data_IF_797880237961
#
_entry.id   IF_797880237961
#
_cell.length_a   1.000
_cell.length_b   1.000
_cell.length_c   1.000
_cell.angle_alpha   90.00
_cell.angle_beta   90.00
_cell.angle_gamma   90.00
#
_symmetry.space_group_name_H-M   'P 1'
#
loop_
_entity.id
_entity.type
_entity.pdbx_description
1 polymer ?
#
# COMPACT_ATOMS: atom_id res chain seq x y z
N UNK A 1 -19.22 -11.68 35.08
CA UNK A 1 -20.50 -12.61 34.70
C UNK A 1 -22.20 -12.15 34.90
N UNK A 2 -22.44 -11.78 33.47
CA UNK A 2 -23.61 -11.94 33.16
C UNK A 2 -24.36 -13.57 32.72
N UNK A 3 -25.28 -13.92 33.96
CA UNK A 3 -26.06 -14.95 33.53
C UNK A 3 -27.04 -14.96 32.22
N UNK A 4 -26.82 -16.10 31.78
CA UNK A 4 -27.39 -16.65 30.46
C UNK A 4 -28.85 -16.91 30.92
N UNK A 5 -29.69 -15.70 30.10
CA UNK A 5 -31.31 -16.00 30.27
C UNK A 5 -31.45 -16.93 29.01
N UNK A 6 -31.85 -18.09 29.92
CA UNK A 6 -32.61 -19.47 29.08
C UNK A 6 -33.82 -19.06 28.51
N UNK A 7 -34.50 -18.43 27.40
CA UNK A 7 -36.03 -18.77 27.14
C UNK A 7 -36.12 -19.76 26.80
N UNK A 8 -36.82 -20.28 28.16
CA UNK A 8 -37.90 -21.81 27.57
C UNK A 8 -39.29 -21.36 27.13
N UNK A 9 -39.81 -21.90 26.24
CA UNK A 9 -41.36 -21.83 25.50
C UNK A 9 -41.81 -21.07 26.08
N UNK A 10 -42.38 -20.28 24.90
CA UNK A 10 -43.59 -19.58 25.23
C UNK A 10 -45.26 -20.18 25.03
N UNK A 11 -46.00 -20.36 25.73
CA UNK A 11 -47.44 -20.91 25.43
C UNK A 11 -48.57 -20.05 25.43
N UNK A 12 -48.95 -20.12 24.49
CA UNK A 12 -50.00 -19.25 24.27
C UNK A 12 -50.76 -18.69 25.37
N UNK A 13 -50.94 -17.81 25.94
CA UNK A 13 -51.87 -17.81 27.28
C UNK A 13 -53.01 -16.65 26.67
N UNK A 14 -54.35 -16.90 26.61
CA UNK A 14 -55.44 -15.94 26.71
C UNK A 14 -55.04 -14.17 27.06
N UNK A 15 -55.76 -13.51 26.03
CA UNK A 15 -55.12 -11.62 26.20
C UNK A 15 -56.11 -10.87 26.96
N UNK A 16 -56.96 -11.65 27.95
CA UNK A 16 -57.37 -10.90 29.29
C UNK A 16 -56.91 -10.17 30.33
N UNK A 17 -55.58 -11.06 30.57
CA UNK A 17 -55.04 -10.38 31.90
C UNK A 17 -53.67 -9.72 31.45
N UNK A 18 -53.50 -8.70 32.18
CA UNK A 18 -52.23 -8.03 31.82
C UNK A 18 -51.51 -8.62 32.81
N UNK A 19 -50.93 -9.16 33.31
CA UNK A 19 -49.29 -9.56 34.09
C UNK A 19 -48.40 -8.13 34.16
N UNK A 20 -48.29 -7.94 35.39
CA UNK A 20 -47.22 -7.06 35.67
C UNK A 20 -46.17 -7.20 36.01
N UNK A 21 -45.00 -7.42 35.88
CA UNK A 21 -43.45 -7.67 35.86
C UNK A 21 -42.69 -6.60 36.74
N UNK A 22 -42.65 -6.78 37.98
CA UNK A 22 -41.81 -6.07 39.30
C UNK A 22 -40.19 -6.50 39.06
N UNK A 23 -39.67 -5.29 38.30
CA UNK A 23 -38.24 -5.65 38.06
C UNK A 23 -37.40 -4.48 39.05
N UNK A 24 -36.84 -4.95 40.58
CA UNK A 24 -36.29 -3.94 41.24
C UNK A 24 -37.02 -2.70 41.98
N UNK A 25 -38.35 -2.72 42.00
CA UNK A 25 -39.69 -1.52 41.96
C UNK A 25 -40.39 -0.93 41.39
N UNK A 26 -39.37 -1.14 40.21
CA UNK A 26 -40.47 -0.88 38.92
C UNK A 26 -41.62 -1.59 38.16
N UNK A 27 -42.94 -1.41 38.25
CA UNK A 27 -43.84 -2.16 37.88
C UNK A 27 -43.74 -1.70 36.26
N UNK A 28 -43.75 -2.84 35.63
CA UNK A 28 -43.75 -3.30 34.13
C UNK A 28 -44.61 -3.69 33.05
N UNK A 29 -45.55 -2.67 32.59
CA UNK A 29 -46.41 -3.41 31.81
C UNK A 29 -45.83 -4.41 30.89
N UNK A 30 -47.03 -5.59 30.68
CA UNK A 30 -46.24 -6.73 29.87
C UNK A 30 -46.20 -6.20 28.15
N UNK A 31 -47.33 -5.44 28.10
CA UNK A 31 -47.10 -4.90 26.53
C UNK A 31 -45.92 -3.76 26.35
N UNK A 32 -45.65 -2.80 27.26
CA UNK A 32 -44.38 -2.11 27.36
C UNK A 32 -43.57 -3.20 26.82
N UNK A 33 -43.39 -4.09 27.67
CA UNK A 33 -42.09 -4.84 27.51
C UNK A 33 -42.24 -5.28 26.51
N UNK A 34 -43.17 -6.02 25.38
CA UNK A 34 -43.20 -6.66 24.45
C UNK A 34 -42.99 -5.68 23.46
N UNK A 35 -43.53 -4.82 23.80
CA UNK A 35 -42.65 -3.70 22.67
C UNK A 35 -41.71 -3.08 22.48
N UNK A 36 -40.72 -3.03 23.52
CA UNK A 36 -39.50 -2.96 23.77
C UNK A 36 -38.98 -3.94 23.43
N UNK A 37 -39.67 -5.30 23.87
CA UNK A 37 -38.30 -6.39 23.23
C UNK A 37 -38.31 -6.12 21.69
N UNK A 38 -39.93 -5.83 20.86
CA UNK A 38 -40.18 -6.23 19.70
C UNK A 38 -39.24 -5.41 18.96
N UNK A 39 -39.29 -3.86 19.36
CA UNK A 39 -38.66 -2.49 18.96
C UNK A 39 -37.02 -2.63 18.99
N UNK A 40 -36.76 -3.72 20.30
CA UNK A 40 -35.12 -4.44 20.40
C UNK A 40 -34.58 -5.18 18.84
N UNK A 41 -35.65 -5.84 19.34
CA UNK A 41 -35.28 -6.75 17.92
C UNK A 41 -35.43 -6.62 16.31
N UNK A 42 -36.84 -5.56 16.15
CA UNK A 42 -36.47 -4.98 14.85
C UNK A 42 -35.39 -4.00 14.70
N UNK A 43 -35.01 -3.25 15.98
CA UNK A 43 -33.45 -2.41 16.02
C UNK A 43 -32.11 -3.43 15.38
N UNK A 44 -32.42 -4.85 16.40
CA UNK A 44 -31.04 -6.25 15.70
C UNK A 44 -31.45 -6.60 15.42
N UNK A 45 -32.23 -7.36 14.71
CA UNK A 45 -32.80 -8.46 13.42
C UNK A 45 -32.68 -7.85 12.05
N UNK A 46 -33.13 -6.51 12.03
CA UNK A 46 -33.05 -6.00 10.59
C UNK A 46 -31.32 -5.18 9.78
N UNK A 47 -30.59 -5.56 10.94
CA UNK A 47 -29.26 -4.82 10.16
C UNK A 47 -27.90 -6.46 10.84
N UNK A 48 -27.71 -7.16 9.50
CA UNK A 48 -26.59 -7.67 9.69
C UNK A 48 -25.58 -7.14 10.41
N UNK A 49 -24.88 -7.77 11.44
CA UNK A 49 -23.53 -6.71 12.55
C UNK A 49 -22.79 -6.93 11.01
N UNK A 50 -21.67 -6.11 11.17
CA UNK A 50 -20.86 -4.93 10.47
C UNK A 50 -19.29 -6.47 10.32
N UNK A 51 -19.57 -6.97 9.39
CA UNK A 51 -18.39 -8.05 9.64
C UNK A 51 -16.94 -6.80 8.78
N UNK A 52 -15.77 -7.97 9.62
CA UNK A 52 -14.44 -7.81 8.66
C UNK A 52 -14.72 -7.11 6.91
N UNK A 53 -15.72 -8.25 6.51
CA UNK A 53 -15.64 -8.28 5.19
C UNK A 53 -16.59 -6.60 4.67
N UNK A 54 -17.56 -6.20 5.34
CA UNK A 54 -18.12 -5.48 5.42
C UNK A 54 -17.22 -3.99 5.39
N UNK A 55 -15.95 -4.31 6.46
CA UNK A 55 -14.93 -3.25 6.57
C UNK A 55 -14.51 -2.84 5.10
N UNK A 56 -14.13 -4.06 4.89
CA UNK A 56 -13.13 -4.04 3.04
C UNK A 56 -13.53 -3.83 2.35
N UNK A 57 -15.39 -4.19 2.27
CA UNK A 57 -15.85 -3.46 1.24
C UNK A 57 -15.83 -1.71 1.48
N UNK A 58 -16.33 -1.21 2.32
CA UNK A 58 -16.09 0.14 2.54
C UNK A 58 -14.55 0.74 2.18
N UNK A 59 -13.98 -0.17 2.61
CA UNK A 59 -12.43 0.44 2.57
C UNK A 59 -12.09 0.77 1.11
N UNK A 60 -12.40 -0.45 0.11
CA UNK A 60 -12.36 -0.40 -1.29
C UNK A 60 -13.33 0.40 -1.79
N UNK A 61 -14.41 1.11 -1.41
CA UNK A 61 -15.00 2.13 -2.24
C UNK A 61 -14.61 3.27 -1.34
N UNK A 62 -13.99 3.63 -0.74
CA UNK A 62 -13.70 5.19 -0.20
C UNK A 62 -12.51 5.13 -0.03
N UNK A 63 -11.49 4.33 -0.50
CA UNK A 63 -9.75 4.68 -0.74
C UNK A 63 -9.52 5.54 -2.04
N UNK A 64 -9.15 6.64 -2.07
CA UNK A 64 -8.66 7.21 -2.94
C UNK A 64 -7.81 6.74 -3.98
N UNK A 65 -7.07 5.20 -3.11
CA UNK A 65 -6.30 4.81 -3.79
C UNK A 65 -6.74 3.13 -3.99
N UNK A 66 -7.83 3.06 -4.16
CA UNK A 66 -8.34 1.94 -4.80
C UNK A 66 -8.50 1.93 -6.77
N UNK A 67 -8.26 2.59 -6.80
CA UNK A 67 -7.90 2.74 -8.38
C UNK A 67 -6.86 2.27 -8.89
N UNK A 68 -6.06 2.25 -7.66
CA UNK A 68 -4.19 1.49 -8.16
C UNK A 68 -4.71 -0.22 -7.87
N UNK A 69 -3.97 -0.80 -9.56
CA UNK A 69 -3.54 -2.06 -9.00
C UNK A 69 -3.00 -2.45 -8.03
N UNK A 70 -1.78 -2.32 -7.76
CA UNK A 70 -1.38 -2.70 -6.30
C UNK A 70 -1.88 -2.53 -5.42
N UNK A 71 -2.53 -1.49 -5.07
CA UNK A 71 -2.87 -0.96 -3.70
C UNK A 71 -4.03 -2.36 -3.50
N UNK A 72 -4.80 -2.11 -4.77
CA UNK A 72 -6.21 -3.47 -4.56
C UNK A 72 -5.29 -4.83 -4.10
N UNK A 73 -4.59 -5.25 -4.82
CA UNK A 73 -3.99 -6.79 -4.93
C UNK A 73 -3.47 -6.76 -3.80
N UNK A 74 -2.46 -5.89 -3.14
CA UNK A 74 -1.99 -6.09 -1.70
C UNK A 74 -3.24 -5.88 -0.51
N UNK A 75 -4.69 -4.92 -1.05
CA UNK A 75 -5.39 -5.31 -0.15
C UNK A 75 -6.09 -6.64 -0.10
N UNK A 76 -6.46 -6.23 -1.24
CA UNK A 76 -7.08 -8.40 -1.17
C UNK A 76 -6.21 -9.76 -0.72
N UNK A 77 -4.80 -9.37 -0.79
CA UNK A 77 -3.78 -10.32 -0.31
C UNK A 77 -3.96 -10.49 1.05
N UNK A 78 -3.88 -9.13 1.87
CA UNK A 78 -3.71 -8.58 3.32
C UNK A 78 -4.97 -9.51 3.92
N UNK A 79 -6.22 -8.28 3.72
CA UNK A 79 -7.27 -9.03 3.78
C UNK A 79 -8.05 -10.69 3.91
N UNK A 80 -7.55 -11.28 2.72
CA UNK A 80 -7.99 -12.60 2.50
C UNK A 80 -7.28 -13.26 3.24
N UNK A 81 -5.41 -13.17 3.58
CA UNK A 81 -4.77 -14.07 4.58
C UNK A 81 -5.32 -13.86 6.34
N UNK A 82 -5.91 -12.68 6.58
CA UNK A 82 -6.94 -12.49 7.76
C UNK A 82 -7.73 -13.19 7.96
N UNK A 83 -8.71 -12.96 7.04
CA UNK A 83 -10.50 -14.02 6.35
C UNK A 83 -10.04 -15.06 6.89
N UNK A 84 -9.14 -15.85 5.94
CA UNK A 84 -8.66 -17.09 6.18
C UNK A 84 -8.63 -17.66 7.29
N UNK A 85 -7.83 -17.05 8.01
CA UNK A 85 -7.05 -17.56 9.81
C UNK A 85 -8.15 -17.76 10.62
N UNK A 86 -9.39 -15.92 10.39
CA UNK A 86 -10.28 -16.62 11.65
C UNK A 86 -11.35 -16.30 11.03
N UNK A 87 -11.87 -16.51 10.02
CA UNK A 87 -12.72 -15.93 9.14
C UNK A 87 -13.39 -14.80 9.23
N UNK A 88 -15.12 -14.57 8.75
CA UNK A 88 -15.68 -13.38 8.62
C UNK A 88 -16.08 -12.72 10.11
N UNK A 89 -15.40 -12.27 10.91
CA UNK A 89 -15.71 -11.75 12.46
C UNK A 89 -16.71 -10.74 12.04
N UNK A 90 -17.71 -10.35 13.34
CA UNK A 90 -18.45 -9.14 13.42
C UNK A 90 -17.64 -8.15 13.52
N UNK A 91 -17.36 -7.18 13.75
CA UNK A 91 -16.67 -5.82 14.25
C UNK A 91 -16.61 -6.08 15.71
N UNK A 92 -18.08 -5.96 16.48
CA UNK A 92 -17.90 -5.91 17.71
C UNK A 92 -16.96 -6.97 18.65
N UNK A 93 -16.99 -8.18 17.78
CA UNK A 93 -16.05 -9.34 18.15
C UNK A 93 -14.30 -9.82 18.03
N UNK A 94 -14.18 -8.37 16.81
CA UNK A 94 -12.83 -8.40 16.61
C UNK A 94 -11.70 -7.56 18.19
N UNK A 95 -10.76 -8.52 18.55
CA UNK A 95 -10.25 -8.00 20.19
C UNK A 95 -8.68 -8.03 19.62
N UNK A 96 -7.88 -7.53 20.34
CA UNK A 96 -6.78 -7.01 20.36
C UNK A 96 -5.92 -8.36 20.35
N UNK A 97 -6.68 -9.48 20.89
CA UNK A 97 -5.92 -10.69 20.89
C UNK A 97 -5.59 -11.56 19.58
N UNK A 98 -6.68 -11.44 18.66
CA UNK A 98 -6.55 -11.37 17.30
C UNK A 98 -5.47 -11.17 16.63
N UNK A 99 -5.58 -9.75 16.86
CA UNK A 99 -4.03 -9.22 16.28
C UNK A 99 -2.96 -9.33 17.04
N UNK A 100 -2.36 -9.79 18.14
CA UNK A 100 -1.67 -10.73 18.44
C UNK A 100 -1.28 -11.63 17.86
N UNK A 101 -2.25 -12.24 17.62
CA UNK A 101 -1.92 -13.79 17.09
C UNK A 101 -1.68 -14.10 16.04
N UNK A 102 -2.57 -13.13 14.95
CA UNK A 102 -2.14 -12.94 13.46
C UNK A 102 -0.44 -12.14 13.47
N UNK A 103 0.00 -11.78 14.01
CA UNK A 103 1.02 -10.83 14.16
C UNK A 103 2.03 -12.22 14.37
N UNK A 104 1.93 -12.71 15.39
CA UNK A 104 2.82 -14.33 15.44
C UNK A 104 2.86 -15.65 14.46
N UNK A 105 1.27 -15.97 13.69
CA UNK A 105 1.61 -16.41 12.91
C UNK A 105 2.45 -15.58 11.54
N UNK A 106 2.01 -14.92 11.25
CA UNK A 106 3.62 -14.01 10.31
C UNK A 106 4.35 -14.09 10.72
N UNK A 107 5.10 -13.82 11.76
CA UNK A 107 6.02 -13.87 12.24
C UNK A 107 6.80 -15.48 11.90
N UNK A 108 5.98 -16.57 12.65
CA UNK A 108 6.16 -17.95 12.59
C UNK A 108 5.99 -18.68 11.31
N UNK A 109 6.00 -17.78 9.68
CA UNK A 109 5.86 -18.09 8.51
C UNK A 109 7.45 -17.45 8.16
N UNK A 110 8.27 -16.76 9.01
CA UNK A 110 9.14 -16.50 8.23
C UNK A 110 9.38 -14.75 7.68
N UNK A 111 7.77 -14.07 8.00
CA UNK A 111 7.94 -12.38 7.54
C UNK A 111 8.89 -11.44 8.62
N UNK A 112 9.26 -10.80 7.61
CA UNK A 112 10.13 -10.01 8.52
C UNK A 112 9.31 -8.62 8.88
N UNK A 113 9.78 -8.41 9.99
CA UNK A 113 8.94 -7.24 10.99
C UNK A 113 8.67 -6.47 10.59
N UNK A 114 8.99 -5.83 9.35
CA UNK A 114 8.72 -4.79 8.67
C UNK A 114 7.66 -4.98 7.79
N UNK A 115 7.78 -6.11 7.20
CA UNK A 115 6.85 -6.72 6.36
C UNK A 115 5.31 -6.76 7.10
N UNK A 116 5.44 -7.53 8.35
CA UNK A 116 4.53 -7.79 8.95
C UNK A 116 3.82 -6.79 8.99
N UNK A 117 4.47 -5.61 10.02
CA UNK A 117 3.85 -3.91 10.15
C UNK A 117 3.42 -3.61 9.18
N UNK A 118 3.78 -3.46 7.84
CA UNK A 118 2.97 -3.28 6.40
C UNK A 118 1.48 -3.91 6.59
N UNK A 119 1.59 -5.10 6.58
CA UNK A 119 -0.34 -5.94 6.27
C UNK A 119 -0.80 -5.43 7.49
N UNK A 120 -0.86 -4.89 8.90
CA UNK A 120 -1.05 -4.52 9.98
C UNK A 120 -1.67 -3.31 9.66
N UNK A 121 -0.35 -2.15 9.22
CA UNK A 121 -1.13 -0.60 8.76
C UNK A 121 -2.11 -1.00 8.13
N UNK A 122 -2.26 -1.67 6.98
CA UNK A 122 -3.33 -2.03 5.43
C UNK A 122 -4.49 -1.91 6.82
N UNK A 123 -4.56 -2.95 7.66
CA UNK A 123 -5.47 -3.67 8.09
C UNK A 123 -5.99 -2.66 9.07
N UNK A 124 -5.26 -2.18 9.54
CA UNK A 124 -5.91 -0.48 10.67
C UNK A 124 -6.56 0.64 9.79
N UNK A 125 -5.98 0.46 8.55
CA UNK A 125 -6.68 1.69 7.93
C UNK A 125 -7.96 1.30 7.52
N UNK A 126 -7.87 0.17 7.00
CA UNK A 126 -9.48 -0.64 7.11
C UNK A 126 -10.41 -0.36 7.74
N UNK A 127 -10.02 -1.23 8.91
CA UNK A 127 -11.01 -0.63 10.66
C UNK A 127 -10.88 0.60 10.75
N UNK A 128 -10.29 1.32 10.75
CA UNK A 128 -10.08 2.96 11.02
C UNK A 128 -11.37 3.55 10.33
N UNK A 129 -10.92 3.63 8.80
CA UNK A 129 -12.15 3.91 7.88
C UNK A 129 -13.90 3.07 8.32
N UNK A 130 -13.91 2.12 8.49
CA UNK A 130 -14.92 1.58 8.34
C UNK A 130 -15.78 1.54 9.54
N UNK A 131 -15.24 1.76 11.04
CA UNK A 131 -15.47 2.55 12.10
C UNK A 131 -15.72 4.05 11.92
N UNK A 132 -15.35 4.79 11.42
CA UNK A 132 -15.65 5.75 11.12
C UNK A 132 -17.13 6.20 10.22
N UNK A 133 -16.94 5.35 9.34
CA UNK A 133 -18.04 5.14 8.15
C UNK A 133 -19.45 4.58 8.99
N UNK A 134 -19.15 4.03 9.61
CA UNK A 134 -20.33 3.44 10.50
C UNK A 134 -20.63 4.32 11.74
N UNK A 135 -20.08 4.78 12.22
CA UNK A 135 -20.24 5.61 13.56
C UNK A 135 -20.30 4.52 14.96
N UNK A 136 -19.14 3.81 14.66
CA UNK A 136 -18.70 2.79 15.61
C UNK A 136 -17.33 3.84 16.87
N UNK A 137 -17.81 4.07 17.81
CA UNK A 137 -16.62 4.86 18.48
C UNK A 137 -16.20 3.21 19.11
N UNK A 138 -14.99 3.38 18.27
CA UNK A 138 -14.23 2.25 18.77
C UNK A 138 -12.71 2.78 17.96
N UNK A 139 -11.24 2.60 18.72
CA UNK A 139 -10.43 2.77 18.57
C UNK A 139 -10.05 1.32 17.72
N UNK A 140 -9.42 1.34 16.62
CA UNK A 140 -9.16 0.22 15.83
C UNK A 140 -8.32 -1.29 16.91
N UNK A 141 -8.16 -2.63 16.78
CA UNK A 141 -7.41 -3.31 17.62
C UNK A 141 -5.55 -3.11 17.11
N UNK A 142 -5.38 -3.00 15.61
CA UNK A 142 -4.51 -2.92 15.36
C UNK A 142 -3.77 -1.70 15.59
N UNK A 143 -3.94 -0.75 16.33
CA UNK A 143 -3.56 0.30 17.05
C UNK A 143 -2.89 0.05 17.98
N UNK A 144 -1.35 0.37 18.30
CA UNK A 144 -0.28 0.18 19.37
C UNK A 144 0.00 -0.95 19.34
N UNK A 145 -0.27 -2.05 17.85
CA UNK A 145 0.23 -3.30 17.91
C UNK A 145 1.87 -3.10 17.73
N UNK A 146 2.44 -3.85 18.82
CA UNK A 146 4.26 -3.79 18.91
C UNK A 146 4.36 -5.48 18.50
N UNK A 147 6.01 -5.18 17.06
CA UNK A 147 6.39 -6.20 16.56
C UNK A 147 7.62 -6.07 17.29
N UNK A 148 8.09 -7.50 17.46
CA UNK A 148 9.37 -7.90 18.23
C UNK A 148 10.63 -7.80 16.61
N UNK A 149 12.08 -7.07 17.07
CA UNK A 149 12.86 -7.07 15.83
C UNK A 149 12.18 -6.15 14.81
N UNK A 150 11.36 -5.22 14.56
CA UNK A 150 10.79 -4.28 13.96
C UNK A 150 11.90 -3.14 14.36
N UNK A 151 12.72 -2.76 12.98
CA UNK A 151 13.77 -1.61 12.82
C UNK A 151 14.76 -2.48 13.66
N UNK A 152 15.41 -3.25 14.22
CA UNK A 152 16.89 -4.00 14.49
C UNK A 152 17.62 -4.44 12.94
N UNK A 153 17.01 -4.49 12.16
CA UNK A 153 17.65 -5.66 10.84
C UNK A 153 17.42 -4.31 10.05
N UNK A 154 17.40 -3.20 9.53
CA UNK A 154 17.48 -2.03 8.60
C UNK A 154 19.24 -2.87 8.35
N UNK A 155 19.67 -2.96 7.24
CA UNK A 155 20.61 -3.60 6.59
C UNK A 155 21.43 -2.06 6.12
N UNK A 156 22.12 -1.07 6.81
CA UNK A 156 22.71 0.09 5.74
C UNK A 156 23.11 -0.73 4.38
N UNK A 157 22.44 0.39 3.63
CA UNK A 157 22.96 0.01 2.06
C UNK A 157 24.54 0.67 2.38
N UNK A 158 25.68 -0.30 1.89
CA UNK A 158 27.15 -0.35 1.87
C UNK A 158 27.14 1.00 0.88
N UNK A 159 27.93 1.74 1.15
CA UNK A 159 28.96 2.69 0.43
C UNK A 159 29.21 2.00 -0.92
N UNK A 160 28.75 2.30 -2.17
CA UNK A 160 28.71 1.99 -3.54
C UNK A 160 30.04 2.37 -3.73
N UNK A 161 31.17 1.13 -3.81
CA UNK A 161 31.99 1.41 -4.24
C UNK A 161 32.30 1.95 -5.97
N UNK A 162 33.38 3.12 -5.69
CA UNK A 162 33.67 3.93 -7.49
C UNK A 162 33.91 2.92 -8.50
N UNK A 163 34.71 1.73 -8.10
CA UNK A 163 35.41 0.96 -9.15
C UNK A 163 34.02 -0.10 -9.80
N UNK A 164 32.93 -0.77 -8.82
CA UNK A 164 32.21 -1.34 -9.12
C UNK A 164 30.74 -0.03 -9.66
N UNK A 165 30.72 0.82 -9.79
CA UNK A 165 30.23 1.79 -9.97
C UNK A 165 30.25 1.79 -11.43
N UNK A 166 31.67 2.06 -11.73
CA UNK A 166 32.30 2.35 -13.25
C UNK A 166 32.02 0.77 -14.01
N UNK A 167 32.25 -0.20 -13.69
CA UNK A 167 31.77 -1.59 -14.47
C UNK A 167 30.34 -1.48 -14.48
N UNK A 168 29.43 -1.26 -13.50
CA UNK A 168 28.25 -1.66 -13.82
C UNK A 168 27.75 -0.45 -14.91
N UNK A 169 28.43 1.17 -14.83
CA UNK A 169 28.14 2.14 -16.09
C UNK A 169 28.95 1.50 -17.44
N UNK A 170 30.07 0.92 -17.43
CA UNK A 170 30.69 0.59 -18.80
C UNK A 170 29.48 -1.03 -19.25
N UNK A 171 29.12 -1.64 -18.19
CA UNK A 171 28.10 -3.03 -19.04
C UNK A 171 26.68 -2.27 -19.51
N UNK A 172 25.97 -1.62 -18.76
CA UNK A 172 25.37 -1.28 -19.29
C UNK A 172 25.42 -0.45 -20.96
N UNK A 173 26.34 0.37 -21.09
CA UNK A 173 26.67 1.11 -22.24
C UNK A 173 26.80 0.02 -23.07
N UNK A 174 27.49 -1.10 -23.15
CA UNK A 174 27.89 -2.13 -24.05
C UNK A 174 26.44 -2.84 -24.30
N UNK A 175 25.84 -2.99 -23.13
CA UNK A 175 24.65 -3.52 -23.59
C UNK A 175 23.25 -3.07 -23.79
N UNK A 176 23.76 -1.75 -24.30
CA UNK A 176 22.64 -0.58 -24.80
C UNK A 176 20.81 -1.20 -24.93
N UNK A 177 20.26 -1.91 -23.95
CA UNK A 177 19.26 -2.06 -23.89
C UNK A 177 18.49 -0.72 -23.60
N UNK A 178 17.20 -0.53 -23.63
CA UNK A 178 16.40 0.50 -23.21
C UNK A 178 16.05 0.35 -21.83
N UNK A 179 16.53 -0.47 -20.75
CA UNK A 179 16.63 -0.79 -19.64
C UNK A 179 18.10 -0.25 -19.27
N UNK A 180 18.82 -0.73 -19.44
CA UNK A 180 20.32 -0.39 -19.38
C UNK A 180 20.43 1.29 -19.68
N UNK A 181 19.95 1.84 -20.65
CA UNK A 181 20.00 3.49 -20.95
C UNK A 181 18.76 4.18 -20.00
N UNK A 182 17.87 3.50 -19.47
CA UNK A 182 17.15 3.92 -18.24
C UNK A 182 17.99 4.30 -16.89
N UNK A 183 18.94 3.05 -16.67
CA UNK A 183 20.01 2.84 -15.55
C UNK A 183 21.07 3.78 -15.72
N UNK A 184 21.38 4.19 -17.21
CA UNK A 184 22.45 5.27 -16.94
C UNK A 184 21.88 7.02 -16.65
N UNK A 185 20.25 7.02 -17.30
CA UNK A 185 19.74 8.00 -16.60
C UNK A 185 19.79 8.71 -15.72
N UNK A 186 19.38 7.48 -14.26
CA UNK A 186 19.31 7.27 -12.96
C UNK A 186 20.61 7.13 -12.09
N UNK A 187 21.86 6.95 -13.11
CA UNK A 187 23.25 7.10 -12.72
C UNK A 187 23.83 8.44 -11.98
N UNK A 188 22.90 9.19 -13.03
CA UNK A 188 23.61 10.68 -13.20
C UNK A 188 22.74 11.52 -12.27
N UNK A 189 21.31 10.97 -12.56
CA UNK A 189 20.29 12.11 -12.02
C UNK A 189 19.88 11.29 -10.39
N UNK A 190 19.97 10.41 -9.98
CA UNK A 190 19.19 9.86 -8.91
C UNK A 190 17.53 9.82 -9.37
N UNK A 191 17.08 9.74 -10.38
CA UNK A 191 15.53 9.58 -10.61
C UNK A 191 15.43 8.21 -9.85
N UNK A 192 14.13 7.86 -9.38
CA UNK A 192 13.54 6.78 -9.16
C UNK A 192 13.34 6.14 -10.60
N UNK A 193 13.27 4.76 -10.68
CA UNK A 193 13.28 4.28 -12.41
C UNK A 193 11.41 3.92 -12.66
N UNK A 194 10.34 4.62 -11.96
CA UNK A 194 9.04 5.16 -12.67
C UNK A 194 9.35 6.41 -13.16
N UNK A 195 10.47 6.79 -12.91
CA UNK A 195 10.63 8.72 -13.73
C UNK A 195 10.71 8.35 -15.34
N UNK A 196 12.03 8.08 -15.95
CA UNK A 196 12.49 8.04 -16.86
C UNK A 196 11.58 6.56 -17.76
N UNK A 197 11.19 5.55 -17.01
CA UNK A 197 10.84 4.46 -17.76
C UNK A 197 9.21 4.78 -18.21
N UNK A 198 8.50 5.73 -17.55
CA UNK A 198 7.19 6.42 -17.57
C UNK A 198 7.54 7.67 -18.08
N UNK A 199 8.00 8.26 -18.57
CA UNK A 199 7.94 9.66 -18.65
C UNK A 199 8.05 9.99 -20.13
N UNK A 200 6.79 10.83 -20.81
CA UNK A 200 6.31 11.34 -21.78
C UNK A 200 7.67 11.55 -23.28
N UNK A 201 7.28 11.63 -24.49
CA UNK A 201 8.60 11.89 -24.82
C UNK A 201 8.51 13.36 -24.83
N UNK A 202 7.29 14.27 -24.41
CA UNK A 202 7.60 15.44 -24.83
C UNK A 202 8.06 16.12 -23.09
N UNK A 203 8.50 15.22 -22.28
CA UNK A 203 8.79 15.71 -20.96
C UNK A 203 10.49 15.98 -21.10
N UNK A 204 11.01 15.44 -21.93
CA UNK A 204 12.04 15.51 -22.57
C UNK A 204 12.82 16.75 -23.34
N UNK A 205 13.51 17.42 -22.82
CA UNK A 205 13.94 19.11 -23.12
C UNK A 205 15.48 19.06 -23.82
N UNK A 206 15.62 18.95 -25.19
CA UNK A 206 17.00 18.89 -25.47
C UNK A 206 17.57 19.79 -25.81
N UNK A 207 16.43 20.84 -26.04
CA UNK A 207 16.97 21.89 -27.13
C UNK A 207 16.45 23.42 -26.12
N UNK A 208 18.27 23.35 -24.62
CA UNK A 208 17.51 24.57 -23.80
C UNK A 208 18.92 24.36 -23.03
N UNK A 209 19.75 25.09 -22.52
CA UNK A 209 20.90 25.54 -22.11
C UNK A 209 21.12 24.46 -21.25
N UNK A 210 20.49 23.93 -20.46
CA UNK A 210 20.22 23.15 -19.31
C UNK A 210 19.50 21.78 -19.94
N UNK A 211 20.03 21.09 -20.33
CA UNK A 211 18.83 19.49 -21.06
C UNK A 211 18.48 18.71 -20.16
N UNK A 212 17.40 18.80 -19.82
CA UNK A 212 16.29 18.14 -18.89
C UNK A 212 14.95 16.99 -19.01
N UNK A 213 15.12 16.25 -18.18
CA UNK A 213 14.18 15.61 -18.04
C UNK A 213 12.59 16.31 -16.80
N UNK A 214 11.80 16.38 -17.22
CA UNK A 214 10.77 16.48 -16.47
C UNK A 214 10.20 15.53 -16.28
N UNK A 215 10.10 15.32 -14.63
CA UNK A 215 9.52 14.53 -13.79
C UNK A 215 7.71 15.37 -13.17
N UNK A 216 6.70 14.73 -13.94
CA UNK A 216 5.64 15.35 -13.75
C UNK A 216 4.29 14.10 -14.27
N UNK A 217 3.24 14.90 -13.06
CA UNK A 217 1.98 13.56 -13.65
C UNK A 217 1.53 13.55 -15.30
N UNK A 218 1.36 11.89 -15.50
CA UNK A 218 0.97 11.59 -16.43
C UNK A 218 -0.26 10.32 -16.45
N UNK A 219 -0.28 9.87 -17.64
CA UNK A 219 -1.58 8.82 -17.41
C UNK A 219 -1.42 7.81 -16.85
N UNK A 220 0.03 7.19 -16.91
CA UNK A 220 0.51 6.27 -16.03
C UNK A 220 1.12 6.56 -14.80
N UNK A 221 1.59 7.79 -14.14
CA UNK A 221 1.82 8.19 -13.22
C UNK A 221 1.04 9.18 -12.45
N UNK A 222 1.46 9.00 -11.21
CA UNK A 222 0.19 9.83 -9.98
C UNK A 222 1.59 10.37 -9.54
N UNK A 223 1.26 11.57 -8.81
CA UNK A 223 2.48 12.21 -8.33
C UNK A 223 1.54 12.79 -6.89
N UNK A 224 2.42 12.28 -5.60
CA UNK A 224 1.70 12.10 -4.51
C UNK A 224 2.03 13.67 -3.81
N UNK A 225 2.50 14.47 -4.08
CA UNK A 225 2.96 15.68 -3.71
C UNK A 225 3.18 16.48 -4.97
N UNK A 226 2.59 18.00 -4.27
CA UNK A 226 3.37 19.13 -5.87
C UNK A 226 4.89 19.41 -5.81
N UNK A 227 5.57 18.83 -4.59
CA UNK A 227 7.07 19.26 -4.79
C UNK A 227 8.12 17.74 -5.72
N UNK A 228 7.06 16.62 -5.73
CA UNK A 228 7.25 15.84 -6.76
C UNK A 228 7.49 16.06 -8.21
N UNK A 229 6.80 17.58 -8.44
CA UNK A 229 6.71 18.17 -9.91
C UNK A 229 8.76 18.70 -9.73
N UNK A 230 8.93 18.30 -10.36
CA UNK A 230 10.95 19.08 -11.00
C UNK A 230 10.94 18.44 -12.16
N UNK A 231 12.15 19.44 -13.01
CA UNK A 231 12.93 19.42 -14.06
C UNK A 231 14.33 18.74 -13.35
N UNK A 232 14.88 18.00 -14.18
CA UNK A 232 16.14 16.72 -13.65
C UNK A 232 16.81 17.75 -14.49
N UNK A 233 18.00 18.16 -14.34
CA UNK A 233 19.22 18.26 -15.09
C UNK A 233 19.96 16.64 -16.05
N UNK A 234 20.20 16.72 -17.32
CA UNK A 234 21.17 15.79 -17.42
C UNK A 234 22.18 16.20 -18.09
N UNK A 235 23.30 15.00 -17.31
CA UNK A 235 24.49 15.27 -17.73
C UNK A 235 25.40 14.29 -17.89
N UNK A 236 26.50 14.11 -18.30
CA UNK A 236 27.31 13.31 -19.30
C UNK A 236 26.41 11.89 -19.60
N UNK A 237 26.52 10.80 -19.52
CA UNK A 237 26.09 9.61 -19.60
C UNK A 237 24.53 9.46 -19.57
N UNK A 238 23.87 10.20 -18.57
CA UNK A 238 22.49 10.49 -18.32
C UNK A 238 21.95 10.97 -19.83
N UNK A 239 22.24 12.35 -20.14
CA UNK A 239 22.12 12.81 -21.41
C UNK A 239 22.21 11.89 -22.83
N UNK A 240 23.51 11.31 -22.58
CA UNK A 240 23.49 10.54 -24.15
C UNK A 240 22.80 9.36 -24.34
N UNK A 241 22.41 8.60 -23.27
CA UNK A 241 21.51 8.05 -22.58
C UNK A 241 19.94 8.40 -23.15
N UNK A 242 19.52 9.92 -23.15
CA UNK A 242 18.33 10.15 -23.26
C UNK A 242 17.98 10.33 -24.71
N UNK A 243 19.07 11.22 -25.59
CA UNK A 243 19.58 11.63 -26.83
C UNK A 243 18.56 9.82 -27.88
N UNK A 244 19.52 9.06 -27.01
CA UNK A 244 19.15 7.38 -27.80
C UNK A 244 17.82 7.32 -27.94
N UNK A 245 17.50 7.05 -26.69
CA UNK A 245 15.97 6.98 -26.32
C UNK A 245 14.85 8.45 -27.24
N UNK A 246 15.53 9.25 -27.21
CA UNK A 246 14.14 10.14 -28.19
C UNK A 246 14.30 9.64 -29.06
N UNK A 247 15.80 9.90 -29.59
CA UNK A 247 15.92 9.50 -31.33
C UNK A 247 15.13 8.12 -31.32
N UNK A 248 15.22 6.71 -30.34
CA UNK A 248 14.36 5.50 -30.85
C UNK A 248 13.05 6.01 -30.71
N UNK A 249 12.21 6.82 -30.35
CA UNK A 249 10.80 6.73 -29.71
C UNK A 249 10.22 7.96 -30.43
N UNK A 250 11.35 8.41 -31.07
CA UNK A 250 10.99 9.46 -32.71
C UNK A 250 10.48 8.41 -33.62
N UNK A 251 11.39 7.50 -34.12
CA UNK A 251 11.49 6.70 -34.95
C UNK A 251 11.07 5.43 -34.80
N UNK A 252 9.99 5.41 -33.80
CA UNK A 252 8.94 4.45 -33.35
C UNK A 252 7.49 5.05 -33.66
N UNK A 253 7.61 6.36 -33.87
CA UNK A 253 6.34 7.53 -33.58
C UNK A 253 6.03 7.66 -32.09
N UNK A 254 6.36 7.45 -30.94
CA UNK A 254 6.47 7.15 -29.68
C UNK A 254 5.72 8.42 -28.88
N UNK A 255 5.01 8.54 -28.49
CA UNK A 255 4.77 9.62 -27.17
C UNK A 255 5.47 9.70 -25.75
N UNK A 256 6.50 8.06 -25.76
CA UNK A 256 6.68 7.63 -24.45
C UNK A 256 8.43 7.43 -25.01
N UNK A 257 9.04 8.00 -23.96
CA UNK A 257 10.39 8.01 -23.53
C UNK A 257 11.27 6.52 -24.02
N UNK A 258 10.01 5.89 -23.21
CA UNK A 258 10.28 4.27 -23.53
C UNK A 258 9.14 3.01 -23.79
N UNK A 259 8.60 3.10 -24.95
CA UNK A 259 7.42 2.28 -25.71
C UNK A 259 6.80 1.34 -24.95
N UNK A 260 7.65 0.59 -24.64
CA UNK A 260 8.13 -0.90 -24.17
C UNK A 260 7.66 -0.81 -22.78
N UNK A 261 7.67 -0.13 -21.94
CA UNK A 261 7.87 0.40 -20.94
C UNK A 261 5.98 0.96 -20.22
N UNK A 262 5.83 1.56 -21.31
CA UNK A 262 4.40 2.55 -21.43
C UNK A 262 3.24 1.49 -20.63
N UNK A 263 3.55 1.25 -19.84
CA UNK A 263 1.84 0.65 -19.50
C UNK A 263 1.77 0.42 -17.79
N UNK A 264 0.84 0.18 -17.32
CA UNK A 264 0.67 0.10 -15.70
C UNK A 264 1.81 -0.33 -14.60
N UNK A 265 2.24 -1.41 -15.48
CA UNK A 265 3.36 -2.35 -14.56
C UNK A 265 5.00 -2.08 -14.98
N UNK A 266 5.04 -1.41 -16.39
CA UNK A 266 6.23 -0.55 -17.03
C UNK A 266 7.25 -0.70 -15.92
N UNK A 267 7.40 0.09 -14.99
CA UNK A 267 8.40 0.30 -14.54
C UNK A 267 8.67 -1.02 -13.72
N UNK A 268 8.10 -1.74 -13.21
CA UNK A 268 8.21 -2.81 -12.61
C UNK A 268 9.31 -4.03 -13.75
N UNK A 269 8.96 -4.44 -14.72
CA UNK A 269 8.76 -4.69 -15.69
C UNK A 269 10.57 -4.31 -16.21
N UNK A 270 10.43 -3.28 -16.18
CA UNK A 270 11.77 -2.20 -16.34
C UNK A 270 12.87 -2.24 -15.30
N UNK A 271 12.43 -2.58 -14.23
CA UNK A 271 13.34 -2.55 -13.05
C UNK A 271 13.83 -4.33 -12.71
N UNK A 272 12.71 -5.30 -13.09
CA UNK A 272 13.05 -6.70 -13.51
C UNK A 272 14.41 -6.93 -14.40
N UNK A 273 13.69 -6.58 -15.77
CA UNK A 273 14.91 -6.64 -16.41
C UNK A 273 16.16 -5.58 -16.38
N UNK A 274 16.65 -4.59 -15.97
CA UNK A 274 17.79 -4.12 -15.62
C UNK A 274 18.28 -4.92 -14.28
N UNK A 275 17.65 -5.17 -13.71
CA UNK A 275 18.17 -6.08 -12.27
C UNK A 275 18.28 -7.12 -12.64
N UNK A 276 17.88 -7.94 -13.50
CA UNK A 276 18.49 -9.10 -13.91
C UNK A 276 19.87 -9.13 -14.76
N UNK A 277 20.15 -7.93 -15.15
CA UNK A 277 21.26 -7.61 -16.38
C UNK A 277 22.69 -7.13 -15.08
N UNK A 278 22.40 -6.84 -14.03
CA UNK A 278 23.19 -6.57 -13.31
C UNK A 278 23.44 -7.42 -12.20
N UNK A 279 22.71 -8.21 -11.97
CA UNK A 279 22.81 -9.55 -11.12
C UNK A 279 24.13 -9.80 -10.51
N UNK A 280 25.49 -10.28 -11.58
CA UNK A 280 26.57 -10.52 -11.19
C UNK A 280 27.25 -9.58 -10.46
N UNK A 281 26.97 -8.53 -10.49
CA UNK A 281 27.55 -7.73 -9.82
C UNK A 281 26.44 -6.87 -8.19
N UNK A 282 26.09 -7.88 -8.11
CA UNK A 282 24.85 -7.81 -7.23
C UNK A 282 24.45 -6.31 -6.67
N UNK A 283 24.03 -5.66 -7.93
CA UNK A 283 23.49 -4.30 -8.21
C UNK A 283 22.31 -4.52 -8.59
N UNK A 284 21.38 -3.23 -8.33
CA UNK A 284 20.33 -2.87 -8.33
C UNK A 284 19.77 -1.48 -8.87
N UNK A 285 18.73 -1.48 -9.71
CA UNK A 285 18.24 -0.29 -9.95
C UNK A 285 18.18 0.98 -9.02
N UNK A 286 17.93 0.69 -7.63
CA UNK A 286 17.77 1.84 -6.30
C UNK A 286 19.15 1.88 -5.81
N UNK A 287 19.86 1.17 -6.29
CA UNK A 287 21.20 1.68 -5.83
C UNK A 287 21.99 2.84 -6.21
N UNK A 288 21.79 3.09 -7.57
CA UNK A 288 22.13 4.09 -8.82
C UNK A 288 21.67 5.41 -7.71
N UNK A 289 20.61 5.89 -7.23
CA UNK A 289 20.15 6.28 -6.56
C UNK A 289 20.44 7.02 -4.88
N UNK A 290 21.46 5.66 -4.31
CA UNK A 290 21.68 6.04 -3.15
C UNK A 290 23.53 6.62 -3.75
N UNK A 291 23.89 5.82 -5.02
CA UNK A 291 25.31 6.44 -5.06
C UNK A 291 25.09 7.79 -5.59
N UNK A 292 23.97 8.22 -5.77
CA UNK A 292 23.96 9.59 -6.97
C UNK A 292 24.32 10.64 -5.23
N UNK A 293 23.40 10.17 -4.30
CA UNK A 293 23.05 11.07 -3.32
C UNK A 293 24.09 11.04 -2.26
N UNK A 294 24.75 10.07 -2.24
CA UNK A 294 25.98 9.70 -1.81
C UNK A 294 27.34 10.95 -2.12
N UNK A 295 27.30 10.81 -3.72
CA UNK A 295 28.25 11.53 -4.57
C UNK A 295 27.64 12.96 -4.17
N UNK A 296 26.26 13.71 -4.52
CA UNK A 296 25.93 15.11 -4.06
C UNK A 296 26.36 15.37 -2.40
N UNK A 297 26.46 13.85 -1.42
CA UNK A 297 26.87 14.60 -0.49
C UNK A 297 28.33 14.97 -0.05
N UNK A 298 29.34 14.02 -0.77
CA UNK A 298 30.50 14.53 -0.71
C UNK A 298 30.89 15.68 -1.54
N UNK A 299 30.29 16.13 -2.17
CA UNK A 299 30.33 17.80 -3.07
C UNK A 299 29.90 18.69 -2.03
N UNK A 300 28.93 19.10 -0.69
CA UNK A 300 28.88 19.34 0.15
C UNK A 300 29.71 19.74 1.27
N UNK A 301 30.26 18.63 1.18
CA UNK A 301 31.62 18.00 2.66
C UNK A 301 32.67 19.16 2.23
N UNK A 302 32.58 19.47 0.97
CA UNK A 302 33.92 20.80 0.56
C UNK A 302 33.51 22.07 0.46
#
# INVERSE_FOLDING_TARGET
MPSEIQLTEATYLDTSKRRKLNIRGIELDEGFLSELVIDYLKRNHGQSRPTITTAFDIYMSQSLSAHRRKFRADAHHYFGLFIKHFGDLPLDELKHAHITEYRDIQLARGLHPNSVRKHNNMLNAMLTMAFKHLNIDRLSPFRGLQIRGEMENIRPIPAIDRMLLLQVKEAMIRHHSTASLIGLIQLNTGMRISEPSLARLDDLVLDHDIPHLWVRKNKLTDRKTRASIRAVPLVGVSLEAAKILHQSAKRNNSQWLAPQYANEIGNTTCSATLNKSLRRWKFRSHMFRHAFIDRLKACNDI
#
